data_IF_338387907126
#
_entry.id   IF_338387907126
#
_cell.length_a   1.000
_cell.length_b   1.000
_cell.length_c   1.000
_cell.angle_alpha   90.00
_cell.angle_beta   90.00
_cell.angle_gamma   90.00
#
_symmetry.space_group_name_H-M   'P 1'
#
loop_
_entity.id
_entity.type
_entity.pdbx_description
1 polymer ?
#
# COMPACT_ATOMS: atom_id res chain seq x y z
N UNK A 1 35.53 -5.73 -23.34
CA UNK A 1 34.04 -5.16 -23.76
C UNK A 1 33.17 -6.84 -23.11
N UNK A 2 31.99 -6.11 -21.51
CA UNK A 2 31.31 -7.43 -21.24
C UNK A 2 29.92 -7.55 -22.06
N UNK A 3 30.24 -8.74 -22.97
CA UNK A 3 28.88 -9.29 -23.62
C UNK A 3 27.86 -9.35 -22.57
N UNK A 4 26.88 -8.27 -23.20
CA UNK A 4 25.96 -7.99 -22.60
C UNK A 4 24.82 -9.26 -23.25
N UNK A 5 24.84 -10.54 -22.28
CA UNK A 5 23.55 -11.53 -23.10
C UNK A 5 22.52 -11.02 -23.10
N UNK A 6 21.59 -10.75 -24.37
CA UNK A 6 19.91 -10.30 -24.44
C UNK A 6 19.38 -11.23 -23.59
N UNK A 7 19.39 -10.34 -22.60
CA UNK A 7 18.21 -10.96 -21.65
C UNK A 7 16.97 -11.02 -22.35
N UNK A 8 16.30 -12.36 -22.49
CA UNK A 8 15.08 -12.57 -22.77
C UNK A 8 14.06 -11.70 -22.55
N UNK A 9 13.72 -10.50 -23.00
CA UNK A 9 12.14 -10.06 -22.45
C UNK A 9 11.10 -10.93 -21.60
N UNK A 10 10.76 -10.40 -20.82
CA UNK A 10 9.63 -10.82 -20.24
C UNK A 10 8.39 -10.41 -20.67
N UNK A 11 7.66 -11.88 -21.49
CA UNK A 11 6.94 -11.18 -22.52
C UNK A 11 5.44 -10.91 -21.93
N UNK A 12 5.01 -10.73 -20.17
CA UNK A 12 4.10 -10.32 -19.95
C UNK A 12 4.67 -9.03 -19.14
N UNK A 13 5.66 -8.66 -19.28
CA UNK A 13 6.69 -7.12 -18.53
C UNK A 13 7.37 -7.74 -17.09
N UNK A 14 7.55 -7.06 -16.50
CA UNK A 14 7.65 -7.81 -14.95
C UNK A 14 6.64 -6.96 -13.90
N UNK A 15 6.44 -7.91 -12.94
CA UNK A 15 5.55 -7.77 -12.00
C UNK A 15 5.90 -8.14 -10.57
N UNK A 16 7.24 -7.84 -10.49
CA UNK A 16 7.87 -8.53 -8.99
C UNK A 16 7.43 -7.90 -7.64
N UNK A 17 7.26 -6.33 -8.19
CA UNK A 17 6.29 -5.62 -7.19
C UNK A 17 5.24 -6.39 -6.66
N UNK A 18 4.20 -6.46 -7.24
CA UNK A 18 2.51 -7.02 -7.22
C UNK A 18 2.99 -8.20 -6.49
N UNK A 19 3.13 -9.12 -7.51
CA UNK A 19 4.02 -10.77 -6.61
C UNK A 19 4.24 -10.73 -5.66
N UNK A 20 4.97 -9.99 -5.42
CA UNK A 20 5.82 -9.41 -3.51
C UNK A 20 4.40 -8.97 -2.68
N UNK A 21 3.80 -8.13 -2.96
CA UNK A 21 2.43 -7.72 -2.24
C UNK A 21 1.45 -8.98 -2.01
N UNK A 22 0.94 -9.49 -3.11
CA UNK A 22 -0.23 -10.70 -3.42
C UNK A 22 0.17 -11.76 -2.33
N UNK A 23 1.79 -11.95 -2.44
CA UNK A 23 2.62 -12.96 -1.63
C UNK A 23 2.18 -12.57 -0.03
N UNK A 24 2.84 -11.71 0.11
CA UNK A 24 3.24 -11.29 1.38
C UNK A 24 1.85 -11.14 2.05
N UNK A 25 0.52 -10.68 1.66
CA UNK A 25 -1.02 -10.46 1.76
C UNK A 25 -1.22 -11.71 2.04
N UNK A 26 -0.54 -12.99 1.26
CA UNK A 26 -1.27 -14.27 1.41
C UNK A 26 -1.05 -14.91 2.42
N UNK A 27 0.19 -14.53 2.55
CA UNK A 27 0.79 -14.93 4.01
C UNK A 27 0.77 -14.96 5.54
N UNK A 28 0.16 -13.58 5.50
CA UNK A 28 -0.24 -12.18 6.49
C UNK A 28 -0.65 -13.09 7.46
N UNK A 29 -0.28 -13.52 9.12
CA UNK A 29 -1.08 -13.89 10.27
C UNK A 29 -1.72 -13.42 11.20
N UNK A 30 -0.98 -12.13 11.05
CA UNK A 30 -1.03 -10.99 12.61
C UNK A 30 -1.68 -9.66 12.27
N UNK A 31 -1.22 -8.79 11.28
CA UNK A 31 -1.49 -7.80 10.36
C UNK A 31 -0.59 -7.72 9.38
N UNK A 32 -1.26 -6.91 8.86
CA UNK A 32 -0.80 -5.67 7.60
C UNK A 32 -0.94 -4.59 7.81
N UNK A 33 0.19 -3.61 7.48
CA UNK A 33 -0.03 -2.18 7.75
C UNK A 33 0.43 -1.60 6.30
N UNK A 34 -0.38 -1.00 6.16
CA UNK A 34 -0.38 -0.04 4.55
C UNK A 34 0.25 1.20 4.66
N UNK A 35 0.78 2.13 3.91
CA UNK A 35 1.09 3.36 3.93
C UNK A 35 1.11 3.60 2.66
N UNK A 36 0.13 3.84 1.87
CA UNK A 36 0.21 4.59 0.11
C UNK A 36 -0.43 5.79 0.05
N UNK A 37 -0.03 6.73 -1.01
CA UNK A 37 -0.66 7.43 -1.65
C UNK A 37 -1.73 7.59 -2.25
N UNK A 38 -1.85 6.00 -3.30
CA UNK A 38 -3.17 5.83 -4.07
C UNK A 38 -3.13 4.13 -3.49
N UNK A 39 -4.77 3.63 -3.14
CA UNK A 39 -5.48 2.45 -3.25
C UNK A 39 -6.73 2.39 -4.10
N UNK A 40 -6.58 2.20 -5.23
CA UNK A 40 -7.30 1.83 -6.47
C UNK A 40 -6.92 0.56 -7.34
N UNK A 41 -6.00 -0.42 -6.79
CA UNK A 41 -6.33 -1.69 -7.26
C UNK A 41 -7.12 -2.75 -6.78
N UNK A 42 -7.88 -3.17 -7.36
CA UNK A 42 -8.86 -4.14 -7.37
C UNK A 42 -8.59 -5.85 -6.87
N UNK A 43 -7.16 -5.92 -7.85
CA UNK A 43 -6.10 -7.17 -7.28
C UNK A 43 -5.38 -7.25 -6.20
N UNK A 44 -4.93 -6.17 -5.55
CA UNK A 44 -4.85 -6.03 -4.00
C UNK A 44 -5.70 -5.73 -2.88
N UNK A 45 -7.41 -5.22 -3.30
CA UNK A 45 -8.43 -5.35 -2.14
C UNK A 45 -8.77 -6.68 -2.26
N UNK A 46 -8.82 -7.49 -3.47
CA UNK A 46 -9.30 -9.07 -3.42
C UNK A 46 -8.03 -9.39 -2.42
N UNK A 47 -7.28 -9.70 -2.73
CA UNK A 47 -6.47 -10.36 -2.00
C UNK A 47 -6.69 -10.08 -0.60
N UNK A 48 -6.78 -8.86 0.01
CA UNK A 48 -6.73 -8.52 1.12
C UNK A 48 -7.95 -9.25 1.80
N UNK A 49 -9.26 -9.45 1.11
CA UNK A 49 -10.42 -9.39 0.96
C UNK A 49 -10.35 -11.29 1.72
N UNK A 50 -9.69 -11.95 0.90
CA UNK A 50 -9.36 -13.30 0.92
C UNK A 50 -8.74 -13.72 2.30
N UNK A 51 -7.49 -12.58 2.45
CA UNK A 51 -6.40 -12.74 3.51
C UNK A 51 -7.31 -13.00 4.91
N UNK A 52 -8.01 -11.70 5.05
CA UNK A 52 -9.22 -11.73 6.04
C UNK A 52 -9.99 -12.42 6.32
N UNK A 53 -10.89 -12.88 4.75
CA UNK A 53 -11.81 -14.49 5.31
C UNK A 53 -11.52 -15.60 6.01
N UNK A 54 -9.79 -15.58 5.41
CA UNK A 54 -9.53 -16.88 6.00
C UNK A 54 -8.62 -16.77 7.28
N UNK A 55 -8.26 -15.66 7.49
CA UNK A 55 -7.21 -15.44 9.17
C UNK A 55 -8.55 -14.37 9.45
N UNK A 56 -9.45 -14.72 10.86
CA UNK A 56 -10.23 -14.14 11.32
C UNK A 56 -9.48 -13.40 12.23
N UNK A 57 -8.42 -13.64 12.77
CA UNK A 57 -7.46 -12.66 13.71
C UNK A 57 -6.87 -11.75 12.76
N UNK A 58 -6.55 -11.71 11.39
CA UNK A 58 -6.01 -10.84 10.83
C UNK A 58 -6.62 -9.63 10.39
N UNK A 59 -5.38 -8.62 11.46
CA UNK A 59 -5.75 -7.12 11.39
C UNK A 59 -4.90 -6.18 9.85
N UNK A 60 -5.93 -5.73 9.61
CA UNK A 60 -5.41 -4.62 8.07
C UNK A 60 -5.50 -2.99 8.77
N UNK A 61 -4.49 -2.87 8.52
CA UNK A 61 -4.27 -1.36 9.17
C UNK A 61 -4.16 0.03 7.89
N UNK A 62 -4.16 0.98 7.55
CA UNK A 62 -4.45 1.49 6.12
C UNK A 62 -4.40 2.87 6.90
N UNK A 63 -3.07 3.17 6.26
CA UNK A 63 -2.55 4.83 6.00
C UNK A 63 -3.34 5.49 4.98
N UNK A 64 -4.08 6.65 4.61
CA UNK A 64 -3.94 6.78 3.18
C UNK A 64 -5.09 8.48 3.04
N UNK A 65 -4.51 9.22 1.83
CA UNK A 65 -5.14 10.08 1.50
C UNK A 65 -6.66 10.15 1.60
N UNK A 66 -7.00 11.33 2.13
CA UNK A 66 -8.69 11.32 2.03
C UNK A 66 -9.41 11.60 0.67
N UNK A 67 -8.03 12.42 0.06
CA UNK A 67 -8.76 13.28 -1.33
C UNK A 67 -7.48 12.62 -1.85
N UNK A 68 -7.49 11.48 -2.97
CA UNK A 68 -5.74 11.71 -3.54
C UNK A 68 -6.27 12.91 -5.14
N UNK A 69 -4.59 13.54 -5.52
CA UNK A 69 -5.01 14.13 -6.46
C UNK A 69 -4.96 13.55 -8.51
N UNK A 70 -4.78 12.69 -8.27
CA UNK A 70 -5.63 11.91 -9.63
C UNK A 70 -6.68 12.14 -9.71
N UNK A 71 -7.14 12.29 -10.64
CA UNK A 71 -8.85 11.98 -11.15
C UNK A 71 -9.40 10.51 -11.32
N UNK A 72 -10.64 10.53 -10.71
CA UNK A 72 -11.26 9.39 -10.36
C UNK A 72 -10.94 8.66 -8.98
N UNK A 73 -9.30 8.57 -8.83
CA UNK A 73 -8.91 8.19 -7.35
C UNK A 73 -9.61 8.21 -6.41
N UNK A 74 -10.25 9.06 -6.42
CA UNK A 74 -11.46 8.84 -4.93
C UNK A 74 -12.27 8.51 -4.42
N UNK A 75 -12.81 8.63 -6.35
CA UNK A 75 -13.92 7.03 -5.98
C UNK A 75 -13.44 5.67 -6.26
N UNK A 76 -12.63 4.90 -6.67
CA UNK A 76 -12.68 3.63 -6.48
C UNK A 76 -11.81 3.29 -5.74
N UNK A 77 -10.90 4.56 -4.72
CA UNK A 77 -10.58 4.14 -3.03
C UNK A 77 -11.40 3.92 -2.54
N UNK A 78 -12.89 4.88 -2.40
CA UNK A 78 -14.11 4.75 -2.09
C UNK A 78 -14.59 3.63 -1.86
N UNK A 79 -14.64 2.70 -3.36
CA UNK A 79 -15.28 1.80 -3.66
C UNK A 79 -14.60 0.78 -3.11
N UNK A 80 -13.27 0.34 -3.59
CA UNK A 80 -12.50 -0.55 -2.59
C UNK A 80 -12.86 -0.64 -1.02
N UNK A 81 -12.58 0.59 -0.23
CA UNK A 81 -12.49 0.46 1.10
C UNK A 81 -14.26 -0.22 1.17
N UNK A 82 -14.70 0.51 0.64
CA UNK A 82 -16.63 0.33 0.75
C UNK A 82 -16.71 -1.83 0.59
N UNK A 83 -16.04 -2.37 -0.26
CA UNK A 83 -15.84 -3.24 -1.00
C UNK A 83 -15.18 -4.61 0.20
N UNK A 84 -14.36 -3.91 0.79
CA UNK A 84 -13.58 -4.73 2.16
C UNK A 84 -14.41 -4.50 3.42
N UNK A 85 -14.95 -3.86 3.70
CA UNK A 85 -16.10 -3.33 5.07
C UNK A 85 -17.15 -4.39 4.80
N UNK A 86 -17.59 -4.76 3.48
CA UNK A 86 -18.82 -5.02 3.16
C UNK A 86 -18.49 -6.89 3.13
N UNK A 87 -17.15 -6.93 2.88
CA UNK A 87 -16.66 -8.60 2.68
C UNK A 87 -15.85 -8.89 4.31
N UNK A 88 -15.66 -7.81 5.34
CA UNK A 88 -15.14 -8.33 6.41
C UNK A 88 -15.97 -7.18 7.17
N UNK A 89 -17.18 -7.53 7.81
CA UNK A 89 -17.96 -6.52 8.85
C UNK A 89 -17.43 -6.61 10.15
N UNK A 90 -17.71 -5.57 10.82
CA UNK A 90 -16.84 -4.83 12.06
C UNK A 90 -17.76 -6.44 12.83
N UNK A 91 -16.76 -6.93 14.01
CA UNK A 91 -16.47 -8.18 14.42
C UNK A 91 -17.95 -7.58 16.08
N UNK A 92 -18.36 -8.63 16.52
CA UNK A 92 -19.47 -8.48 17.71
C UNK A 92 -19.13 -7.19 18.47
N UNK A 93 -19.58 -6.39 19.37
CA UNK A 93 -19.00 -5.00 20.06
C UNK A 93 -18.51 -5.92 21.57
N UNK A 94 -16.56 -5.41 21.86
CA UNK A 94 -15.84 -5.92 22.76
C UNK A 94 -15.01 -6.65 22.02
N UNK A 95 -15.12 -6.91 20.56
CA UNK A 95 -14.25 -7.35 19.92
C UNK A 95 -13.24 -6.23 19.09
N UNK A 96 -11.93 -6.49 18.44
CA UNK A 96 -10.96 -5.50 18.33
C UNK A 96 -11.38 -5.71 16.62
N UNK A 97 -11.50 -3.70 16.32
CA UNK A 97 -11.54 -3.57 14.79
C UNK A 97 -10.63 -4.41 13.84
N UNK A 98 -11.40 -5.49 12.84
CA UNK A 98 -10.17 -6.15 12.33
C UNK A 98 -9.49 -4.84 10.83
N UNK A 99 -10.73 -3.96 10.28
CA UNK A 99 -9.61 -3.04 9.29
C UNK A 99 -10.07 -2.13 9.32
N UNK A 100 -9.32 -0.91 9.49
CA UNK A 100 -9.21 0.38 10.19
C UNK A 100 -8.00 1.19 8.50
N UNK A 101 -9.09 2.26 8.62
CA UNK A 101 -8.02 3.05 7.60
C UNK A 101 -8.46 4.68 8.11
N UNK A 102 -7.28 4.98 7.99
CA UNK A 102 -6.59 6.44 8.46
C UNK A 102 -6.42 7.13 7.57
N UNK A 103 -5.53 8.46 8.03
CA UNK A 103 -5.14 9.49 7.66
C UNK A 103 -4.70 10.79 8.38
N UNK A 104 -3.20 11.09 7.98
CA UNK A 104 -3.00 12.21 9.00
C UNK A 104 -2.99 13.53 8.54
N UNK A 105 -3.53 14.27 10.08
CA UNK A 105 -3.94 15.65 10.19
C UNK A 105 -3.07 16.49 11.62
N UNK A 106 -2.35 17.57 11.10
CA UNK A 106 -1.53 18.18 12.27
C UNK A 106 -2.36 19.35 12.89
N UNK A 107 -1.40 20.04 13.63
CA UNK A 107 -2.25 21.78 14.10
C UNK A 107 -1.05 22.29 14.05
N UNK A 108 -1.23 23.46 13.45
CA UNK A 108 -0.07 24.82 13.26
C UNK A 108 -0.87 25.42 14.66
N UNK A 109 -0.37 26.44 15.61
CA UNK A 109 -0.71 27.80 15.81
C UNK A 109 0.47 29.09 14.62
N UNK A 110 -0.10 30.07 14.21
CA UNK A 110 0.30 30.90 13.19
C UNK A 110 0.88 32.22 14.08
N UNK A 111 1.19 31.75 15.42
CA UNK A 111 1.68 32.52 16.31
C UNK A 111 3.77 32.77 15.73
N UNK A 112 3.51 32.37 15.08
CA UNK A 112 5.46 32.53 14.92
C UNK A 112 5.16 33.47 13.22
N UNK A 113 4.12 33.25 12.70
CA UNK A 113 3.93 33.99 11.14
C UNK A 113 3.26 35.29 11.63
N UNK A 114 2.08 35.27 12.01
CA UNK A 114 1.48 36.84 12.75
C UNK A 114 0.57 36.36 14.34
N UNK A 115 2.00 37.29 14.85
CA UNK A 115 1.93 37.59 16.11
C UNK A 115 0.66 38.41 16.73
N UNK A 116 -0.24 38.07 16.52
CA UNK A 116 -1.70 39.36 16.83
C UNK A 116 -2.47 37.99 16.28
N UNK A 117 -2.55 36.90 15.15
CA UNK A 117 -3.60 36.24 14.71
C UNK A 117 -3.31 34.80 15.60
N UNK A 118 -3.53 34.37 16.96
CA UNK A 118 -3.09 32.85 17.25
C UNK A 118 -4.28 31.86 17.12
N UNK A 119 -5.33 31.96 15.77
CA UNK A 119 -6.11 30.52 15.26
C UNK A 119 -5.34 29.40 15.41
N UNK A 120 -5.54 28.50 16.24
CA UNK A 120 -5.41 27.42 15.89
C UNK A 120 -5.63 26.86 14.30
N UNK A 121 -5.43 26.21 13.87
CA UNK A 121 -5.56 25.26 12.63
C UNK A 121 -5.12 23.72 12.24
N UNK A 122 -6.21 23.15 11.88
CA UNK A 122 -5.55 21.73 11.72
C UNK A 122 -5.62 21.77 10.32
N UNK A 123 -4.55 20.66 9.85
CA UNK A 123 -3.88 20.54 8.20
C UNK A 123 -3.37 19.19 7.96
N UNK A 124 -4.20 18.97 7.26
CA UNK A 124 -4.01 17.24 6.42
C UNK A 124 -2.14 17.57 6.04
N UNK A 125 -2.16 16.61 6.70
CA UNK A 125 -0.46 16.26 6.13
C UNK A 125 -0.78 14.76 4.92
N UNK A 126 -0.09 15.63 4.02
CA UNK A 126 -0.25 14.88 2.55
C UNK A 126 0.51 13.39 2.14
N UNK A 127 0.08 12.38 2.11
CA UNK A 127 1.00 10.47 2.35
C UNK A 127 1.27 10.71 0.77
N UNK A 128 2.51 10.64 0.55
CA UNK A 128 3.19 10.37 -0.49
C UNK A 128 4.31 9.39 -0.63
N UNK A 129 4.05 8.48 0.68
CA UNK A 129 4.85 7.52 0.78
C UNK A 129 4.13 6.02 0.09
N UNK A 130 5.10 4.89 -0.06
CA UNK A 130 4.50 3.54 -0.75
C UNK A 130 5.27 2.51 -0.03
N UNK A 131 4.89 2.33 1.32
CA UNK A 131 5.48 1.46 2.29
C UNK A 131 4.83 0.26 2.57
N UNK A 132 5.12 -0.68 3.16
CA UNK A 132 4.28 -1.83 3.81
C UNK A 132 4.55 -2.53 4.63
N UNK A 133 4.22 -3.27 5.43
CA UNK A 133 4.75 -4.27 6.41
C UNK A 133 3.46 -5.20 6.95
N UNK A 134 4.51 -6.59 6.68
CA UNK A 134 3.40 -7.34 7.05
C UNK A 134 3.92 -8.22 8.08
N UNK A 135 3.31 -8.63 9.55
CA UNK A 135 3.70 -9.63 10.72
C UNK A 135 5.05 -9.08 11.11
N UNK A 136 5.48 -7.85 10.83
CA UNK A 136 7.27 -7.90 11.08
C UNK A 136 8.14 -8.85 10.58
N UNK A 137 7.59 -10.04 9.27
CA UNK A 137 8.30 -10.72 9.13
C UNK A 137 8.78 -10.28 7.49
N UNK A 138 7.85 -9.23 6.97
CA UNK A 138 8.04 -8.67 5.64
C UNK A 138 7.87 -6.69 5.48
N UNK A 139 8.56 -6.48 4.46
CA UNK A 139 8.48 -5.19 4.38
C UNK A 139 8.85 -4.79 3.34
N UNK A 140 8.05 -3.44 2.76
CA UNK A 140 8.80 -2.71 1.55
C UNK A 140 8.66 -1.34 1.70
N UNK A 141 9.66 -0.76 0.94
CA UNK A 141 9.70 0.85 0.82
C UNK A 141 9.95 1.17 -1.14
N UNK A 142 9.42 1.99 -1.38
CA UNK A 142 9.69 2.47 -2.74
C UNK A 142 8.84 3.58 -3.19
N UNK A 143 8.66 3.36 -4.71
CA UNK A 143 7.93 4.27 -5.42
C UNK A 143 6.03 3.75 -6.21
N UNK A 144 6.37 2.53 -6.29
CA UNK A 144 5.19 1.81 -6.30
C UNK A 144 3.87 1.66 -5.52
N UNK A 145 2.89 3.51 -5.98
CA UNK A 145 0.74 3.05 -5.10
C UNK A 145 0.17 1.72 -5.32
N UNK A 146 -0.45 1.67 -4.62
CA UNK A 146 -1.31 0.61 -5.02
C UNK A 146 -2.30 0.79 -5.74
N UNK A 147 -1.69 0.66 -7.00
CA UNK A 147 -2.52 1.40 -8.08
C UNK A 147 -2.55 0.18 -9.25
N UNK A 148 -3.67 0.50 -10.16
CA UNK A 148 -3.11 -0.28 -11.47
C UNK A 148 -2.07 0.15 -12.68
N UNK A 149 -1.29 1.53 -11.90
CA UNK A 149 -0.11 1.80 -12.62
C UNK A 149 1.27 1.52 -12.33
N UNK A 150 1.25 1.37 -11.13
CA UNK A 150 2.58 0.89 -10.39
C UNK A 150 3.08 -0.21 -10.44
N UNK A 151 1.50 -1.06 -10.27
CA UNK A 151 1.59 -2.61 -10.02
C UNK A 151 1.76 -3.21 -10.91
N UNK A 152 0.76 -3.31 -12.09
CA UNK A 152 0.07 -4.25 -12.87
C UNK A 152 -0.01 -3.53 -14.55
N UNK A 153 0.45 -2.06 -14.52
CA UNK A 153 -0.16 -0.98 -15.33
C UNK A 153 -1.61 -1.64 -15.81
N UNK A 154 -2.70 -2.18 -14.97
CA UNK A 154 -4.06 -2.17 -15.58
C UNK A 154 -4.99 -1.16 -15.58
N UNK A 155 -4.56 0.02 -15.39
CA UNK A 155 -5.36 1.23 -15.43
C UNK A 155 -5.39 1.61 -16.39
N UNK A 156 -4.19 1.87 -17.47
CA UNK A 156 -4.22 2.21 -18.51
C UNK A 156 -4.55 1.17 -20.13
N UNK A 157 -3.88 0.14 -19.07
CA UNK A 157 -4.06 -1.24 -20.11
C UNK A 157 -4.85 -1.69 -20.01
N UNK A 158 -6.22 -1.63 -19.39
CA UNK A 158 -7.68 -2.01 -19.42
C UNK A 158 -8.75 -1.14 -20.55
N UNK A 159 -8.30 0.32 -20.03
CA UNK A 159 -8.89 1.70 -21.19
C UNK A 159 -8.23 1.22 -22.71
N UNK A 160 -6.92 1.28 -22.62
CA UNK A 160 -6.56 1.17 -24.08
C UNK A 160 -6.24 -0.35 -24.37
N UNK A 161 -6.54 -1.21 -23.76
CA UNK A 161 -6.22 -2.78 -24.19
C UNK A 161 -6.89 -3.25 -25.17
N UNK A 162 -8.15 -2.98 -25.61
CA UNK A 162 -8.71 -3.38 -26.69
C UNK A 162 -8.69 -2.46 -27.89
N UNK A 163 -7.70 -1.48 -27.55
CA UNK A 163 -7.32 -0.61 -28.35
C UNK A 163 -6.03 -0.56 -29.37
N UNK A 164 -4.67 -1.23 -28.29
CA UNK A 164 -3.58 -1.26 -28.42
C UNK A 164 -2.66 -2.76 -28.47
N UNK A 165 -4.00 -3.61 -28.39
CA UNK A 165 -3.37 -5.04 -27.37
C UNK A 165 -2.37 -5.09 -25.97
N UNK A 166 -1.78 -6.23 -25.89
CA UNK A 166 -0.38 -6.53 -24.65
C UNK A 166 0.83 -6.19 -25.23
N UNK A 167 0.67 -4.90 -25.52
CA UNK A 167 2.29 -4.08 -25.74
C UNK A 167 2.42 -4.31 -24.51
N UNK A 168 4.25 -5.07 -24.15
CA UNK A 168 4.92 -5.08 -23.10
C UNK A 168 5.08 -4.16 -22.82
N UNK A 169 5.20 -3.99 -21.22
CA UNK A 169 5.15 -2.89 -20.59
C UNK A 169 6.54 -2.90 -19.53
N UNK A 170 7.78 -2.19 -19.63
CA UNK A 170 8.19 -2.02 -18.87
C UNK A 170 8.06 -1.78 -16.97
N UNK A 171 8.63 -2.48 -16.42
CA UNK A 171 8.30 -1.79 -14.75
C UNK A 171 9.55 -0.36 -14.68
N UNK A 172 8.67 0.73 -14.27
CA UNK A 172 9.43 2.19 -13.90
C UNK A 172 9.24 2.12 -12.67
N UNK A 173 8.97 1.14 -12.06
CA UNK A 173 8.90 1.41 -10.30
C UNK A 173 9.77 0.32 -9.66
N UNK A 174 10.64 1.14 -8.30
CA UNK A 174 11.69 0.69 -7.63
C UNK A 174 10.80 0.46 -6.28
N UNK A 175 11.56 -0.70 -5.51
CA UNK A 175 10.78 -1.14 -4.08
C UNK A 175 11.79 -1.87 -3.91
N UNK A 176 12.35 -1.26 -2.24
CA UNK A 176 13.14 -2.11 -1.76
C UNK A 176 12.50 -3.02 -1.13
N UNK A 177 12.92 -4.10 -0.83
CA UNK A 177 12.06 -5.35 -0.26
C UNK A 177 13.13 -5.60 1.01
N UNK A 178 12.36 -5.62 2.45
CA UNK A 178 12.80 -5.86 3.69
C UNK A 178 12.32 -7.94 4.15
N UNK A 179 13.03 -8.27 4.51
CA UNK A 179 12.67 -9.72 4.86
C UNK A 179 13.17 -10.03 6.49
N UNK A 180 12.80 -10.90 7.37
CA UNK A 180 13.16 -11.00 8.81
C UNK A 180 12.47 -12.62 8.92
N UNK A 181 13.53 -13.10 8.86
CA UNK A 181 13.30 -14.67 9.12
C UNK A 181 12.39 -15.54 8.33
N UNK A 182 12.41 -15.28 6.71
CA UNK A 182 11.77 -15.81 5.87
C UNK A 182 12.74 -16.65 4.79
N UNK A 183 11.98 -17.29 4.59
CA UNK A 183 12.48 -18.37 4.03
C UNK A 183 14.19 -19.00 4.02
N UNK A 184 14.78 -19.22 5.41
CA UNK A 184 15.88 -19.26 5.88
C UNK A 184 16.44 -18.00 5.87
N UNK A 185 16.24 -17.02 5.24
CA UNK A 185 17.05 -15.70 5.04
C UNK A 185 17.32 -15.14 6.91
N UNK A 186 18.57 -14.91 6.96
CA UNK A 186 19.06 -14.29 7.88
C UNK A 186 17.73 -13.77 8.78
N UNK A 187 17.60 -13.36 10.01
CA UNK A 187 16.99 -13.28 11.13
C UNK A 187 17.04 -11.26 11.34
N UNK A 188 16.86 -10.39 11.10
CA UNK A 188 17.32 -9.08 11.30
C UNK A 188 15.89 -8.16 12.19
N UNK A 189 16.02 -7.08 12.55
CA UNK A 189 15.17 -6.33 13.43
C UNK A 189 14.86 -5.24 12.49
N UNK A 190 15.87 -5.29 10.84
CA UNK A 190 14.96 -4.12 10.51
C UNK A 190 13.64 -3.79 9.87
N UNK A 191 12.65 -4.75 9.63
CA UNK A 191 11.39 -4.77 9.68
C UNK A 191 10.43 -4.20 10.79
N UNK A 192 10.86 -4.31 12.23
CA UNK A 192 9.98 -4.34 13.35
C UNK A 192 10.72 -2.58 13.61
N UNK A 193 11.87 -2.42 13.09
CA UNK A 193 12.82 -1.21 13.78
C UNK A 193 11.94 0.17 12.59
N UNK A 194 11.50 -0.55 11.48
CA UNK A 194 10.76 0.42 10.42
C UNK A 194 9.48 0.80 11.02
N UNK A 195 8.81 -0.80 11.27
CA UNK A 195 6.98 -0.08 11.82
C UNK A 195 7.16 0.45 13.17
N UNK A 196 8.16 0.09 13.87
CA UNK A 196 7.90 0.91 15.42
C UNK A 196 8.56 2.79 15.12
N UNK A 197 9.42 2.60 13.94
CA UNK A 197 9.62 3.99 13.14
C UNK A 197 8.11 5.05 13.30
N UNK A 198 7.70 4.46 12.26
CA UNK A 198 6.76 4.94 11.10
C UNK A 198 5.50 4.97 12.55
N UNK A 199 4.65 4.29 13.52
CA UNK A 199 3.97 4.09 14.31
C UNK A 199 4.88 5.31 15.33
N UNK A 200 5.74 5.55 15.80
CA UNK A 200 6.01 6.81 16.53
C UNK A 200 5.70 7.91 15.91
N UNK A 201 5.49 8.03 14.48
CA UNK A 201 5.97 9.01 14.01
C UNK A 201 4.30 9.28 13.69
N UNK A 202 3.45 8.86 14.08
CA UNK A 202 1.99 8.49 13.78
C UNK A 202 0.90 9.06 15.37
#
# INVERSE_FOLDING_TARGET
MIEIEKMEKLKDGEKGIHEAYLRAIANAEDFIYLENQYFTSDTIGDALIEAMKAKPQLQVIMLLNIKPDLPLAPWKQRRLITRIRKAVPEPPEGQRPRFGVFTRWTHETTADIFPKAKKPRILSIYLHSKVAVVDNKWATIGSANLDGWSLDSSIISDIFRPFFGNQEQRAIEANALMFNGVDGLTSTDIVDKLRRRLWAEH
#
